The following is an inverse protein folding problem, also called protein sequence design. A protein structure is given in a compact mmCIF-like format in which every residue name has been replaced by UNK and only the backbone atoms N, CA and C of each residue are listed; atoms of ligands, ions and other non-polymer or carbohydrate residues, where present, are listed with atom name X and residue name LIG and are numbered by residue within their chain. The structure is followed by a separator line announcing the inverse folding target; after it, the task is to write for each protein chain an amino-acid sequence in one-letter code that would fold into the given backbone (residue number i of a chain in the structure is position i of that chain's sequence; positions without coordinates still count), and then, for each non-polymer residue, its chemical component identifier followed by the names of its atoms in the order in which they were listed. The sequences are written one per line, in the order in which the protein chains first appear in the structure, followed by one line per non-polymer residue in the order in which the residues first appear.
data_IF_536192212897
#
_entry.id   IF_536192212897
#
_cell.length_a   1.000
_cell.length_b   1.000
_cell.length_c   1.000
_cell.angle_alpha   90.00
_cell.angle_beta   90.00
_cell.angle_gamma   90.00
#
_symmetry.space_group_name_H-M   'P 1'
#
loop_
_entity.id
_entity.type
_entity.pdbx_description
1 polymer ?
#
# COMPACT_ATOMS: atom_id res chain seq x y z
N UNK A 1 38.27 -26.66 7.97
CA UNK A 1 38.46 -26.35 9.48
C UNK A 1 39.13 -25.06 10.09
N UNK A 2 39.00 -24.46 8.61
CA UNK A 2 39.25 -22.57 9.57
C UNK A 2 38.12 -22.16 8.23
N UNK A 3 38.14 -22.08 7.32
CA UNK A 3 38.00 -21.47 6.36
C UNK A 3 36.39 -21.90 6.11
N UNK A 4 35.40 -22.64 6.87
CA UNK A 4 33.90 -22.87 6.31
C UNK A 4 33.73 -21.65 7.53
N UNK A 5 33.93 -21.85 8.71
CA UNK A 5 33.69 -20.75 9.30
C UNK A 5 33.73 -18.98 9.37
N UNK A 6 34.50 -18.56 8.37
CA UNK A 6 34.67 -17.45 7.84
C UNK A 6 34.36 -17.10 6.94
N UNK A 7 32.78 -17.70 6.17
CA UNK A 7 31.65 -17.21 5.49
C UNK A 7 30.36 -17.44 6.39
N UNK A 8 30.63 -17.95 7.42
CA UNK A 8 29.05 -17.89 8.52
C UNK A 8 29.07 -16.69 9.01
N UNK A 9 29.93 -15.86 9.01
CA UNK A 9 30.05 -14.23 10.20
C UNK A 9 29.82 -13.28 9.19
N UNK A 10 29.30 -13.03 7.74
CA UNK A 10 28.51 -12.35 7.31
C UNK A 10 27.20 -12.23 7.50
N UNK A 11 26.34 -11.53 8.17
CA UNK A 11 25.03 -11.75 8.07
C UNK A 11 24.69 -11.61 6.95
N UNK A 12 24.13 -12.33 5.99
CA UNK A 12 23.22 -12.24 4.61
C UNK A 12 22.28 -11.45 5.01
N UNK A 13 21.45 -11.20 6.10
CA UNK A 13 21.01 -9.22 6.22
C UNK A 13 21.51 -8.42 7.58
N UNK A 14 22.57 -7.66 7.23
CA UNK A 14 22.51 -6.79 8.15
C UNK A 14 21.55 -5.77 8.18
N UNK A 15 21.08 -5.13 9.44
CA UNK A 15 19.89 -4.63 9.77
C UNK A 15 20.81 -3.32 9.29
N UNK A 16 19.84 -2.22 8.42
CA UNK A 16 20.11 -1.13 8.03
C UNK A 16 18.95 -0.51 7.72
N UNK A 17 18.22 0.18 8.43
CA UNK A 17 17.71 1.47 8.00
C UNK A 17 17.36 2.11 9.16
N UNK A 18 18.17 3.19 9.58
CA UNK A 18 17.98 5.18 9.73
C UNK A 18 18.77 5.18 8.10
N UNK A 19 18.51 4.26 7.12
CA UNK A 19 19.24 4.83 5.98
C UNK A 19 19.03 5.54 4.87
N UNK A 20 19.21 6.49 4.93
CA UNK A 20 18.42 7.63 4.38
C UNK A 20 19.42 7.10 3.16
N UNK A 21 17.79 7.20 1.70
CA UNK A 21 17.97 6.84 0.25
C UNK A 21 19.47 8.36 0.14
N UNK A 22 20.20 7.25 -0.98
CA UNK A 22 21.41 8.49 -1.36
C UNK A 22 21.13 8.57 -2.61
N UNK A 23 21.70 9.92 -3.00
CA UNK A 23 21.49 10.06 -4.53
C UNK A 23 22.68 10.19 -5.59
N UNK A 24 22.63 9.92 -6.22
CA UNK A 24 23.34 10.33 -7.58
C UNK A 24 23.08 11.19 -8.87
N UNK A 25 23.95 12.28 -8.86
CA UNK A 25 23.88 13.34 -9.75
C UNK A 25 24.89 12.73 -10.82
N UNK A 26 24.01 12.14 -12.48
CA UNK A 26 25.27 11.55 -12.71
C UNK A 26 25.03 12.60 -14.39
N UNK A 27 26.03 13.65 -14.79
CA UNK A 27 26.80 14.68 -15.76
C UNK A 27 27.02 14.27 -16.97
N UNK A 28 26.29 14.09 -18.17
CA UNK A 28 27.14 13.55 -19.36
C UNK A 28 28.08 14.81 -19.61
N UNK A 29 28.42 16.05 -19.44
CA UNK A 29 29.51 17.03 -19.83
C UNK A 29 30.08 17.52 -21.00
N UNK A 30 31.11 15.87 -20.83
CA UNK A 30 32.06 15.35 -21.46
C UNK A 30 31.59 14.55 -22.79
N UNK A 31 30.18 13.83 -22.89
CA UNK A 31 29.88 12.93 -23.30
C UNK A 31 28.50 12.88 -23.74
N UNK A 32 27.89 14.41 -24.66
CA UNK A 32 26.14 14.52 -24.50
C UNK A 32 25.45 13.30 -25.40
N UNK A 33 25.91 12.35 -25.99
CA UNK A 33 25.59 11.05 -26.85
C UNK A 33 25.87 9.89 -25.96
N UNK A 34 26.43 10.23 -24.96
CA UNK A 34 27.10 9.15 -23.08
C UNK A 34 26.03 8.09 -23.32
N UNK A 35 26.14 6.80 -23.74
CA UNK A 35 25.32 5.82 -23.26
C UNK A 35 25.72 5.31 -21.23
N UNK A 36 24.26 5.31 -20.29
CA UNK A 36 24.71 5.25 -18.82
C UNK A 36 25.25 3.50 -19.10
N UNK A 37 24.68 3.04 -19.85
CA UNK A 37 25.49 1.58 -19.53
C UNK A 37 24.57 0.78 -18.88
N UNK A 38 23.12 0.93 -18.98
CA UNK A 38 22.10 0.11 -18.34
C UNK A 38 21.41 -0.06 -19.10
N UNK A 39 20.42 -1.21 -18.87
CA UNK A 39 19.05 -1.50 -18.95
C UNK A 39 17.93 -1.15 -17.81
N UNK A 40 17.28 -0.13 -18.56
CA UNK A 40 15.93 0.14 -17.89
C UNK A 40 14.91 -0.99 -17.43
N UNK A 41 14.51 -0.72 -16.36
CA UNK A 41 12.87 -1.71 -16.38
C UNK A 41 12.07 -0.36 -16.27
N UNK A 42 10.64 -1.29 -17.29
CA UNK A 42 9.72 -0.14 -17.41
C UNK A 42 8.46 0.10 -16.02
N UNK A 43 8.69 1.27 -15.25
CA UNK A 43 8.06 0.79 -13.89
C UNK A 43 6.52 0.87 -14.24
N UNK A 44 5.81 1.25 -15.15
CA UNK A 44 4.39 1.89 -15.67
C UNK A 44 3.96 0.47 -16.15
N UNK A 45 4.85 -0.36 -16.45
CA UNK A 45 4.47 -1.57 -16.94
C UNK A 45 4.59 -3.18 -15.80
N UNK A 46 5.30 -2.91 -15.42
CA UNK A 46 6.11 -3.95 -14.24
C UNK A 46 5.18 -4.07 -13.57
N UNK A 47 4.69 -5.43 -12.94
CA UNK A 47 3.96 -6.04 -12.08
C UNK A 47 3.93 -5.40 -10.14
N UNK A 48 3.14 -5.55 -9.50
CA UNK A 48 2.80 -5.77 -8.03
C UNK A 48 4.14 -5.05 -7.21
N UNK A 49 5.46 -5.03 -7.74
CA UNK A 49 6.43 -4.91 -6.61
C UNK A 49 7.18 -4.05 -6.93
N UNK A 50 7.13 -3.43 -7.98
CA UNK A 50 7.99 -2.62 -8.33
C UNK A 50 7.11 -0.65 -8.75
N UNK A 51 5.91 -0.80 -8.48
CA UNK A 51 4.82 0.12 -8.43
C UNK A 51 5.20 1.12 -7.34
N UNK A 52 5.88 0.64 -5.81
CA UNK A 52 6.43 1.46 -5.12
C UNK A 52 7.72 2.27 -5.05
N UNK A 53 7.92 2.37 -6.02
CA UNK A 53 9.71 2.76 -6.54
C UNK A 53 9.06 4.14 -6.83
N UNK A 54 10.04 5.18 -6.02
CA UNK A 54 10.28 6.83 -6.42
C UNK A 54 10.54 7.46 -8.15
N UNK A 55 10.77 6.64 -9.37
CA UNK A 55 10.57 6.67 -10.70
C UNK A 55 10.45 6.06 -11.09
N UNK A 56 9.82 6.90 -12.48
CA UNK A 56 9.53 5.66 -13.39
C UNK A 56 10.04 4.56 -14.27
N UNK A 57 11.22 4.80 -13.90
CA UNK A 57 12.69 3.68 -14.84
C UNK A 57 13.16 3.09 -13.83
N UNK A 58 13.87 1.88 -13.62
CA UNK A 58 14.88 1.61 -12.64
C UNK A 58 16.15 0.78 -13.44
N UNK A 59 17.24 0.67 -12.77
CA UNK A 59 18.52 0.50 -12.95
C UNK A 59 18.32 -1.23 -12.94
N UNK A 60 17.97 -2.10 -14.11
CA UNK A 60 17.49 -3.53 -14.20
C UNK A 60 18.86 -4.01 -13.99
N UNK A 61 19.58 -3.51 -15.44
CA UNK A 61 21.03 -4.69 -15.57
C UNK A 61 22.26 -3.25 -15.79
N UNK A 62 23.45 -3.30 -15.07
CA UNK A 62 24.53 -3.03 -16.04
C UNK A 62 25.10 -3.76 -17.11
N UNK A 63 25.56 -2.91 -18.05
CA UNK A 63 25.89 -3.42 -18.99
C UNK A 63 27.67 -4.19 -18.66
N UNK A 64 28.36 -4.91 -19.75
CA UNK A 64 29.55 -5.37 -19.48
C UNK A 64 30.51 -4.31 -19.93
N UNK A 65 31.25 -4.57 -19.71
CA UNK A 65 32.52 -3.45 -19.79
C UNK A 65 32.76 -1.88 -19.07
N UNK A 66 33.63 -0.89 -19.14
CA UNK A 66 34.14 0.25 -18.67
C UNK A 66 32.42 1.06 -18.68
N UNK A 67 31.81 0.95 -18.36
CA UNK A 67 30.56 2.42 -18.43
C UNK A 67 30.40 3.39 -17.41
N UNK A 68 29.59 4.14 -18.29
CA UNK A 68 29.32 5.39 -16.98
C UNK A 68 28.46 5.16 -15.99
N UNK A 69 28.17 4.20 -15.53
CA UNK A 69 26.98 3.66 -14.60
C UNK A 69 28.21 2.93 -14.14
N UNK A 70 28.95 2.53 -14.02
CA UNK A 70 30.14 1.64 -13.51
C UNK A 70 31.44 2.75 -12.73
N UNK A 71 31.44 3.48 -13.74
CA UNK A 71 32.50 4.52 -13.14
C UNK A 71 31.88 5.38 -12.15
N UNK A 72 30.59 5.99 -12.25
CA UNK A 72 29.50 6.82 -11.64
C UNK A 72 28.63 5.76 -10.30
N UNK A 73 29.34 4.58 -10.06
CA UNK A 73 28.86 3.77 -8.76
C UNK A 73 27.54 3.78 -8.89
N UNK A 74 26.86 3.63 -10.29
CA UNK A 74 25.19 2.54 -10.37
C UNK A 74 25.38 1.65 -10.02
N UNK A 75 24.00 1.01 -9.64
CA UNK A 75 23.68 -0.35 -9.23
C UNK A 75 22.27 -0.49 -9.61
N UNK A 76 22.12 -2.07 -9.76
CA UNK A 76 20.86 -2.53 -10.19
C UNK A 76 19.91 -2.34 -8.69
N UNK A 77 18.57 -1.60 -9.31
CA UNK A 77 17.69 -0.88 -8.39
C UNK A 77 17.91 0.75 -8.27
N UNK A 78 18.80 0.95 -8.24
CA UNK A 78 18.70 2.79 -8.83
C UNK A 78 17.51 2.92 -9.86
N UNK A 79 16.71 4.23 -8.75
CA UNK A 79 15.55 4.56 -9.41
C UNK A 79 15.73 5.86 -9.83
N UNK A 80 14.72 5.95 -11.44
CA UNK A 80 15.71 7.58 -11.61
C UNK A 80 14.58 8.66 -11.83
N UNK A 81 15.17 9.44 -10.81
CA UNK A 81 13.85 10.41 -10.27
C UNK A 81 13.94 11.52 -10.64
N UNK A 82 14.57 12.32 -11.77
CA UNK A 82 14.97 12.97 -12.39
C UNK A 82 15.43 13.07 -13.66
N UNK A 83 15.77 14.04 -14.37
CA UNK A 83 16.25 14.61 -15.90
C UNK A 83 16.52 15.85 -15.94
N UNK A 84 17.67 15.73 -16.34
CA UNK A 84 18.45 17.63 -16.34
C UNK A 84 17.01 19.11 -15.61
N UNK A 85 16.92 18.82 -14.20
CA UNK A 85 16.14 19.74 -14.29
C UNK A 85 14.52 19.10 -13.56
N UNK A 86 14.06 18.38 -14.38
CA UNK A 86 13.22 17.66 -14.16
C UNK A 86 12.71 16.76 -13.50
N UNK A 87 11.84 17.24 -12.53
CA UNK A 87 11.45 15.46 -11.60
C UNK A 87 10.24 14.76 -12.52
N UNK A 88 10.88 13.30 -12.31
CA UNK A 88 9.96 11.80 -13.09
C UNK A 88 9.84 11.29 -11.93
N UNK A 89 9.00 11.82 -10.37
CA UNK A 89 8.72 11.34 -9.34
C UNK A 89 7.42 10.87 -8.92
N UNK A 90 7.10 9.34 -8.75
CA UNK A 90 5.62 9.47 -8.71
C UNK A 90 5.27 9.64 -7.40
N UNK A 91 6.22 9.53 -5.98
CA UNK A 91 5.66 10.27 -4.90
C UNK A 91 6.66 11.21 -4.51
N UNK A 92 6.66 12.51 -3.41
CA UNK A 92 7.83 13.59 -2.78
C UNK A 92 8.89 12.77 -1.92
N UNK A 93 9.89 13.18 -2.04
CA UNK A 93 11.04 12.85 -1.61
C UNK A 93 10.18 12.54 0.03
N UNK A 94 11.05 11.75 1.12
CA UNK A 94 10.82 11.38 2.17
C UNK A 94 11.75 12.36 3.19
N UNK A 95 12.99 13.21 2.67
CA UNK A 95 14.20 13.54 3.00
C UNK A 95 14.11 15.43 2.52
N UNK A 96 14.50 16.22 3.12
CA UNK A 96 14.92 17.32 2.79
C UNK A 96 16.98 16.73 1.87
N UNK A 97 17.28 17.80 1.03
CA UNK A 97 18.07 17.67 -0.05
C UNK A 97 19.35 17.70 0.40
N UNK A 98 19.42 18.60 1.73
CA UNK A 98 20.75 18.64 2.71
C UNK A 98 21.30 17.04 3.84
N UNK A 99 19.84 16.20 3.57
CA UNK A 99 20.24 14.62 4.72
C UNK A 99 20.46 13.99 3.54
N UNK A 100 20.83 14.13 2.11
CA UNK A 100 21.42 13.39 1.31
C UNK A 100 23.05 12.77 1.02
N UNK A 101 23.10 12.15 1.28
CA UNK A 101 24.55 11.77 1.02
C UNK A 101 24.66 11.41 -0.92
N UNK A 102 25.31 12.01 -1.82
CA UNK A 102 25.93 12.38 -2.75
C UNK A 102 26.72 11.26 -2.65
N UNK A 103 26.71 10.03 -3.57
CA UNK A 103 27.55 8.98 -3.93
C UNK A 103 28.30 9.21 -5.31
N UNK A 104 28.41 10.15 -6.22
CA UNK A 104 29.43 10.43 -7.76
C UNK A 104 30.56 10.72 -7.00
N UNK A 105 31.02 9.50 -7.09
CA UNK A 105 32.31 9.40 -7.31
C UNK A 105 33.43 9.77 -7.97
N UNK A 106 33.99 11.17 -7.78
CA UNK A 106 35.51 11.71 -8.50
C UNK A 106 35.12 12.42 -9.70
N UNK A 107 33.54 12.85 -10.02
CA UNK A 107 32.51 13.88 -10.71
C UNK A 107 32.25 14.86 -10.07
N UNK A 108 32.84 16.46 -10.29
CA UNK A 108 32.49 17.40 -9.55
C UNK A 108 30.67 17.69 -10.09
N UNK A 109 29.83 17.72 -8.65
CA UNK A 109 28.54 17.95 -9.14
C UNK A 109 28.51 19.15 -9.73
N UNK A 110 27.59 19.41 -10.65
CA UNK A 110 27.20 21.05 -11.02
C UNK A 110 26.51 21.63 -9.80
N UNK A 111 26.63 22.63 -8.91
CA UNK A 111 25.86 23.31 -8.77
C UNK A 111 24.10 23.65 -9.05
N UNK A 112 23.18 23.28 -8.75
CA UNK A 112 22.08 23.70 -9.10
C UNK A 112 21.69 24.86 -8.55
N UNK A 113 20.75 25.86 -9.36
CA UNK A 113 19.64 26.93 -8.79
C UNK A 113 18.69 25.90 -8.28
N UNK A 114 18.27 27.16 -7.30
CA UNK A 114 17.06 26.94 -6.35
C UNK A 114 16.07 26.12 -6.70
N UNK A 115 15.63 26.36 -8.08
CA UNK A 115 14.84 26.54 -8.78
C UNK A 115 14.41 25.13 -9.76
N UNK A 116 15.61 24.50 -9.98
CA UNK A 116 16.25 23.29 -10.52
C UNK A 116 16.05 22.02 -9.42
N UNK A 117 16.57 22.59 -8.31
CA UNK A 117 16.41 21.98 -7.18
C UNK A 117 14.73 21.61 -7.48
N UNK A 118 14.12 22.44 -6.88
CA UNK A 118 12.57 22.31 -6.38
C UNK A 118 11.68 21.35 -7.76
N UNK A 119 12.29 21.45 -8.90
CA UNK A 119 11.78 21.07 -9.94
C UNK A 119 12.45 19.30 -10.14
N UNK A 120 13.60 18.87 -9.63
CA UNK A 120 14.13 17.61 -9.61
C UNK A 120 12.89 16.50 -8.39
N UNK A 121 12.55 17.41 -7.40
CA UNK A 121 11.41 16.53 -6.78
C UNK A 121 9.96 16.40 -6.99
N UNK A 122 9.61 17.03 -8.21
CA UNK A 122 8.72 17.48 -8.73
C UNK A 122 7.95 15.56 -8.58
N UNK A 123 6.80 16.02 -8.23
CA UNK A 123 5.82 14.51 -8.53
C UNK A 123 4.53 14.79 -9.49
N UNK A 124 5.08 13.85 -10.18
CA UNK A 124 4.10 13.56 -11.83
C UNK A 124 2.53 13.10 -11.20
N UNK A 125 1.48 13.64 -11.03
CA UNK A 125 0.21 13.55 -10.63
C UNK A 125 -1.09 13.35 -11.58
N UNK A 126 -0.63 13.62 -12.79
CA UNK A 126 -1.79 13.25 -14.22
C UNK A 126 -1.53 12.43 -14.93
N UNK A 127 -0.07 11.88 -14.83
CA UNK A 127 0.55 10.95 -16.04
C UNK A 127 -0.47 9.91 -16.13
N UNK A 128 -1.12 9.17 -16.96
CA UNK A 128 -1.70 7.83 -17.42
C UNK A 128 -0.93 6.91 -17.37
N UNK A 129 -1.67 5.69 -17.27
CA UNK A 129 -0.33 4.64 -16.80
C UNK A 129 0.29 4.07 -18.08
N UNK A 130 1.54 4.23 -18.07
CA UNK A 130 2.38 3.39 -19.62
C UNK A 130 3.13 4.79 -20.13
N UNK A 131 2.44 5.92 -19.66
CA UNK A 131 2.45 7.32 -20.30
C UNK A 131 3.99 7.73 -20.15
N UNK A 132 4.29 7.86 -18.84
CA UNK A 132 5.02 8.78 -17.62
C UNK A 132 6.71 7.94 -17.77
N UNK A 133 7.07 6.49 -18.40
CA UNK A 133 8.14 6.19 -18.60
C UNK A 133 8.56 6.33 -20.05
N UNK A 134 7.93 6.21 -20.50
CA UNK A 134 7.95 6.78 -22.26
C UNK A 134 8.20 8.70 -22.38
N UNK A 135 7.53 9.28 -21.74
CA UNK A 135 7.88 10.59 -21.74
C UNK A 135 9.49 10.91 -20.44
N UNK A 136 9.84 10.22 -19.69
CA UNK A 136 10.87 10.15 -19.29
C UNK A 136 12.47 9.91 -20.43
N UNK A 137 12.06 8.63 -20.74
CA UNK A 137 13.00 8.11 -22.16
C UNK A 137 12.74 9.06 -23.27
N UNK A 138 11.72 9.68 -23.62
CA UNK A 138 11.92 10.64 -25.03
C UNK A 138 12.64 11.70 -24.35
N UNK A 139 12.23 12.32 -22.92
CA UNK A 139 13.03 13.42 -22.19
C UNK A 139 14.69 12.91 -22.42
N UNK A 140 15.13 12.08 -22.12
CA UNK A 140 16.32 11.64 -22.32
C UNK A 140 17.31 11.75 -23.69
N UNK A 141 16.41 11.30 -24.62
CA UNK A 141 16.74 11.39 -26.02
C UNK A 141 16.69 12.84 -26.77
N UNK A 142 15.82 13.35 -26.68
CA UNK A 142 15.75 15.30 -26.39
C UNK A 142 17.25 15.89 -26.45
N UNK A 143 16.96 15.56 -25.25
CA UNK A 143 18.68 16.24 -24.71
C UNK A 143 19.89 15.75 -24.92
N UNK A 144 20.02 14.49 -25.49
CA UNK A 144 21.34 13.41 -25.95
C UNK A 144 21.16 14.31 -27.41
N UNK A 145 20.23 14.28 -28.15
CA UNK A 145 20.01 14.95 -29.51
C UNK A 145 20.32 16.41 -29.47
N UNK A 146 20.59 17.17 -28.92
CA UNK A 146 20.71 18.80 -28.74
C UNK A 146 22.34 18.76 -28.71
N UNK A 147 23.02 17.90 -28.42
CA UNK A 147 24.32 17.52 -28.16
C UNK A 147 25.08 18.99 -27.27
N UNK A 148 23.82 19.99 -26.63
CA UNK A 148 24.58 21.02 -26.10
C UNK A 148 25.32 20.92 -24.98
N UNK A 149 26.92 21.27 -25.21
CA UNK A 149 27.76 21.36 -23.69
C UNK A 149 27.41 22.08 -22.53
N UNK A 150 26.31 23.36 -22.72
CA UNK A 150 26.05 24.43 -21.59
C UNK A 150 24.77 23.64 -20.91
N UNK A 151 24.30 22.67 -21.28
CA UNK A 151 23.44 21.92 -20.90
C UNK A 151 23.15 20.49 -21.38
N UNK A 152 24.12 19.92 -20.16
CA UNK A 152 24.42 17.98 -20.47
C UNK A 152 23.07 17.65 -20.36
N UNK A 153 22.97 16.51 -20.35
CA UNK A 153 22.36 15.34 -19.46
C UNK A 153 22.40 14.87 -18.45
N UNK A 154 21.91 15.54 -17.30
CA UNK A 154 21.74 15.14 -15.91
C UNK A 154 20.92 14.12 -15.66
N UNK A 155 21.33 12.83 -15.02
CA UNK A 155 20.41 11.92 -14.26
C UNK A 155 20.62 11.97 -12.96
N UNK A 156 19.35 12.53 -12.20
CA UNK A 156 18.91 11.92 -10.79
C UNK A 156 18.93 10.85 -10.42
N UNK A 157 19.54 10.14 -9.47
CA UNK A 157 19.17 8.96 -9.36
C UNK A 157 18.89 8.55 -8.28
N UNK A 158 17.93 8.02 -7.30
CA UNK A 158 17.53 7.94 -5.79
C UNK A 158 17.97 6.03 -5.78
N UNK A 159 18.85 5.98 -4.60
CA UNK A 159 19.04 4.49 -4.29
C UNK A 159 18.07 4.11 -2.72
N UNK A 160 17.44 3.09 -3.03
CA UNK A 160 16.91 2.51 -1.76
C UNK A 160 17.13 1.41 -1.29
N UNK A 161 17.19 1.11 -0.17
CA UNK A 161 17.05 -0.58 -0.05
C UNK A 161 16.15 -0.82 -0.05
N UNK A 162 15.96 -2.17 -0.28
CA UNK A 162 14.54 -3.12 0.07
C UNK A 162 13.36 -2.72 0.59
N UNK A 163 14.19 -2.84 1.74
CA UNK A 163 13.24 -1.58 2.86
C UNK A 163 12.21 -0.85 2.51
N UNK A 164 12.09 -0.50 1.31
CA UNK A 164 11.12 0.76 1.04
C UNK A 164 10.04 0.99 0.63
N UNK A 165 9.57 -0.74 0.33
CA UNK A 165 8.63 -0.97 -0.12
C UNK A 165 7.51 -1.60 0.67
N UNK A 166 6.16 -1.26 0.34
CA UNK A 166 4.96 -1.98 1.22
C UNK A 166 4.68 -3.51 1.83
N UNK A 167 6.46 -3.72 1.95
CA UNK A 167 6.91 -5.24 2.72
C UNK A 167 8.16 -4.85 3.29
N UNK A 168 8.65 -3.51 3.67
CA UNK A 168 9.22 -3.07 4.34
C UNK A 168 9.44 -4.01 5.78
N UNK A 169 10.99 -4.63 6.09
CA UNK A 169 11.26 -4.70 7.27
C UNK A 169 11.03 -3.54 8.72
N UNK A 170 10.75 -2.33 7.93
CA UNK A 170 10.64 -1.53 9.50
C UNK A 170 9.35 -1.69 9.83
N UNK A 171 8.08 -1.86 9.17
CA UNK A 171 6.96 -2.56 9.57
C UNK A 171 7.05 -3.75 10.55
N UNK A 172 7.58 -4.76 10.55
CA UNK A 172 8.04 -6.18 10.99
C UNK A 172 8.58 -6.13 12.29
N UNK A 173 9.74 -4.82 12.68
CA UNK A 173 10.30 -4.36 13.46
C UNK A 173 9.38 -3.16 14.25
N UNK A 174 8.33 -2.60 13.76
CA UNK A 174 7.46 -1.76 14.56
C UNK A 174 7.00 -2.80 15.68
N UNK A 175 6.05 -3.86 15.25
CA UNK A 175 5.31 -4.86 15.87
C UNK A 175 5.97 -5.61 16.51
N UNK A 176 7.65 -5.53 16.65
CA UNK A 176 7.96 -6.98 17.30
C UNK A 176 9.25 -5.73 18.42
N UNK A 177 8.70 -4.59 18.80
CA UNK A 177 9.26 -3.75 19.55
C UNK A 177 11.18 -3.87 19.29
N UNK A 178 11.22 -3.44 18.24
CA UNK A 178 12.90 -3.92 17.15
C UNK A 178 13.70 -5.19 17.64
N UNK A 179 12.63 -6.34 18.35
CA UNK A 179 13.59 -6.90 18.63
C UNK A 179 13.87 -8.33 17.10
N UNK A 180 15.25 -8.44 16.95
CA UNK A 180 15.57 -8.33 15.49
C UNK A 180 15.24 -10.13 15.50
N UNK A 181 15.42 -10.91 16.36
CA UNK A 181 14.90 -12.10 15.73
C UNK A 181 13.28 -12.85 15.59
N UNK A 182 13.07 -12.22 16.56
CA UNK A 182 10.85 -12.37 16.16
C UNK A 182 10.98 -11.39 15.29
N UNK A 183 11.49 -10.04 14.46
CA UNK A 183 10.99 -9.61 12.92
C UNK A 183 11.51 -11.02 11.76
N UNK A 184 12.37 -11.25 12.05
CA UNK A 184 13.09 -12.31 11.34
C UNK A 184 12.71 -13.57 10.92
N UNK A 185 11.82 -13.94 11.94
CA UNK A 185 10.75 -14.91 12.76
C UNK A 185 9.26 -14.70 11.58
N UNK A 186 9.13 -13.29 11.99
CA UNK A 186 7.38 -12.68 11.56
C UNK A 186 7.75 -12.28 9.67
N UNK A 187 9.18 -11.96 9.63
CA UNK A 187 9.35 -11.95 8.03
C UNK A 187 9.42 -12.82 7.04
N UNK A 188 10.34 -14.46 7.83
CA UNK A 188 10.31 -15.10 6.77
C UNK A 188 8.93 -15.98 6.73
N UNK A 189 8.00 -16.26 7.95
CA UNK A 189 6.26 -16.62 7.99
C UNK A 189 5.58 -15.54 6.34
N UNK A 190 5.75 -14.07 6.56
CA UNK A 190 5.26 -13.79 5.68
C UNK A 190 5.67 -14.22 4.21
N UNK A 191 7.03 -14.43 4.02
CA UNK A 191 7.02 -14.97 2.56
C UNK A 191 6.77 -16.14 2.25
N UNK A 192 7.09 -17.27 3.11
CA UNK A 192 6.41 -18.70 3.08
C UNK A 192 5.05 -18.48 2.68
N UNK A 193 4.62 -17.72 3.68
CA UNK A 193 2.89 -17.35 3.12
C UNK A 193 2.60 -16.87 2.09
N UNK A 194 3.68 -16.17 1.44
CA UNK A 194 3.02 -15.07 0.08
C UNK A 194 3.54 -16.17 -0.81
N UNK A 195 4.56 -17.15 -0.79
CA UNK A 195 4.40 -17.89 -1.74
C UNK A 195 3.27 -19.00 -1.77
N UNK A 196 2.83 -19.40 -0.86
CA UNK A 196 1.45 -20.69 -0.82
C UNK A 196 0.49 -19.66 -1.03
N UNK A 197 0.21 -18.79 -0.83
CA UNK A 197 -1.00 -17.86 -0.95
C UNK A 197 -0.84 -17.16 -2.31
N UNK A 198 -0.25 -16.70 -3.15
CA UNK A 198 -0.05 -16.23 -4.31
C UNK A 198 0.36 -16.89 -5.31
N UNK A 199 0.16 -17.24 -6.92
CA UNK A 199 -1.04 -15.85 -7.31
C UNK A 199 -2.62 -16.52 -6.82
N UNK A 200 -3.26 -15.50 -6.47
CA UNK A 200 -4.99 -15.86 -6.40
C UNK A 200 -5.02 -16.07 -7.74
N UNK A 201 -5.90 -16.94 -7.93
CA UNK A 201 -6.21 -17.19 -9.49
C UNK A 201 -7.72 -16.65 -9.57
N UNK A 202 -7.72 -15.29 -10.22
CA UNK A 202 -9.02 -14.58 -10.74
C UNK A 202 -9.77 -15.83 -11.62
N UNK A 203 -9.37 -16.04 -12.24
CA UNK A 203 -10.46 -17.44 -12.77
C UNK A 203 -11.52 -17.89 -12.11
N UNK A 204 -11.18 -18.00 -11.09
CA UNK A 204 -12.05 -18.72 -10.47
C UNK A 204 -13.58 -18.14 -9.85
N UNK A 205 -14.34 -19.15 -10.54
CA UNK A 205 -16.21 -18.69 -10.70
C UNK A 205 -16.44 -18.02 -9.70
N UNK A 206 -16.09 -18.85 -7.95
CA UNK A 206 -16.79 -18.51 -7.19
C UNK A 206 -16.18 -17.25 -6.69
N UNK A 207 -14.43 -16.83 -6.81
CA UNK A 207 -13.71 -15.50 -6.57
C UNK A 207 -14.67 -14.37 -7.45
N UNK A 208 -14.87 -14.93 -8.61
CA UNK A 208 -15.46 -13.67 -10.03
C UNK A 208 -16.70 -13.52 -9.35
N UNK A 209 -18.01 -14.20 -8.37
CA UNK A 209 -18.59 -14.16 -8.08
C UNK A 209 -19.20 -13.39 -6.95
N UNK A 210 -18.41 -13.16 -6.17
CA UNK A 210 -18.06 -12.07 -5.14
C UNK A 210 -17.58 -10.59 -5.57
N UNK A 211 -16.50 -10.89 -6.74
CA UNK A 211 -15.76 -9.50 -6.63
C UNK A 211 -16.95 -9.29 -8.19
N UNK A 212 -17.96 -9.51 -8.67
CA UNK A 212 -18.92 -9.45 -9.51
C UNK A 212 -20.30 -8.31 -8.24
N UNK A 213 -20.85 -9.37 -7.07
CA UNK A 213 -21.56 -8.88 -6.04
C UNK A 213 -21.11 -7.34 -5.79
N UNK A 214 -20.04 -7.16 -5.78
CA UNK A 214 -19.41 -5.32 -5.19
C UNK A 214 -19.12 -6.03 -3.62
N UNK A 215 -18.88 -6.86 -2.86
CA UNK A 215 -19.04 -7.57 -1.61
C UNK A 215 -17.72 -6.69 -1.02
N UNK A 216 -16.62 -6.17 -1.81
CA UNK A 216 -15.74 -5.41 -1.38
C UNK A 216 -15.21 -4.16 -2.50
N UNK A 217 -14.71 -3.30 -2.31
CA UNK A 217 -14.68 -2.79 -3.24
C UNK A 217 -13.92 -1.09 -2.11
N UNK A 218 -12.87 -0.63 -3.35
CA UNK A 218 -11.79 0.71 -2.53
C UNK A 218 -13.05 1.79 -2.95
N UNK A 219 -12.73 2.79 -1.61
CA UNK A 219 -13.29 4.56 -1.52
C UNK A 219 -12.08 4.40 -1.73
N UNK A 220 -11.46 5.43 -2.41
CA UNK A 220 -10.25 6.47 -2.73
C UNK A 220 -10.55 7.68 -3.13
N UNK A 221 -11.02 8.00 -1.75
CA UNK A 221 -11.66 9.68 -1.65
C UNK A 221 -10.50 10.57 -1.10
N UNK A 222 -9.63 9.70 -0.19
CA UNK A 222 -8.54 11.09 0.73
C UNK A 222 -7.55 10.23 0.58
N UNK A 223 -6.16 10.86 0.25
CA UNK A 223 -5.25 10.25 0.14
C UNK A 223 -4.57 9.90 1.33
N UNK A 224 -4.73 10.12 2.53
CA UNK A 224 -4.13 9.99 3.80
C UNK A 224 -5.53 8.07 4.52
N UNK A 225 -6.35 8.28 4.25
CA UNK A 225 -7.03 7.26 4.43
C UNK A 225 -7.55 6.44 3.51
N UNK A 226 -6.99 5.47 2.41
CA UNK A 226 -7.56 5.01 1.62
C UNK A 226 -8.21 4.03 2.13
N UNK A 227 -9.83 3.30 1.70
CA UNK A 227 -10.50 3.00 2.41
C UNK A 227 -11.43 1.23 2.00
N UNK A 228 -10.82 0.31 2.26
CA UNK A 228 -11.86 -1.28 1.86
C UNK A 228 -13.12 -0.89 2.26
N UNK A 229 -14.09 -1.23 0.96
CA UNK A 229 -15.29 -0.81 1.75
C UNK A 229 -16.46 -2.28 1.75
N UNK A 230 -16.29 -3.08 3.13
CA UNK A 230 -17.23 -4.30 2.81
C UNK A 230 -18.64 -4.07 3.25
N UNK A 231 -19.63 -5.09 2.14
CA UNK A 231 -20.84 -4.89 2.59
C UNK A 231 -21.12 -5.91 3.10
N UNK A 232 -21.21 -5.87 4.63
CA UNK A 232 -21.51 -7.85 5.25
C UNK A 232 -23.09 -7.92 4.88
N UNK A 233 -24.00 -7.18 4.46
CA UNK A 233 -25.55 -7.31 4.11
C UNK A 233 -25.34 -8.36 3.42
N UNK A 234 -24.40 -8.10 2.11
CA UNK A 234 -24.16 -8.86 0.81
C UNK A 234 -23.12 -10.53 1.48
N UNK A 235 -22.20 -10.28 2.44
CA UNK A 235 -21.70 -11.42 2.98
C UNK A 235 -22.52 -11.74 3.54
N UNK A 236 -23.47 -11.25 4.47
CA UNK A 236 -24.81 -12.45 5.07
C UNK A 236 -25.58 -12.82 4.07
N UNK A 237 -25.63 -12.70 2.89
CA UNK A 237 -26.70 -13.29 2.11
C UNK A 237 -26.20 -14.68 1.10
N UNK A 238 -24.52 -14.62 1.30
CA UNK A 238 -23.85 -15.50 0.79
C UNK A 238 -24.59 -16.96 1.69
N UNK A 239 -24.20 -18.37 1.25
CA UNK A 239 -24.35 -19.02 1.65
C UNK A 239 -22.56 -19.57 2.44
N UNK A 240 -22.26 -19.01 2.93
CA UNK A 240 -20.70 -18.50 3.76
C UNK A 240 -20.09 -19.99 3.86
N UNK A 241 -20.30 -20.99 3.97
CA UNK A 241 -19.51 -22.24 4.44
C UNK A 241 -18.82 -22.75 3.58
N UNK A 242 -19.16 -22.16 1.99
CA UNK A 242 -18.29 -22.43 1.21
C UNK A 242 -17.65 -21.50 0.83
N UNK A 243 -18.06 -20.07 0.94
CA UNK A 243 -17.31 -18.73 0.21
C UNK A 243 -16.28 -17.91 1.04
N UNK A 244 -16.64 -18.34 2.46
CA UNK A 244 -15.71 -17.36 3.12
C UNK A 244 -14.32 -17.00 2.43
N UNK A 245 -13.53 -17.83 2.70
CA UNK A 245 -12.26 -18.07 1.89
C UNK A 245 -12.16 -17.13 0.52
N UNK A 246 -12.63 -17.02 -0.18
CA UNK A 246 -12.90 -16.18 -1.62
C UNK A 246 -13.22 -14.75 -0.88
N UNK A 247 -13.98 -14.46 -0.35
CA UNK A 247 -14.40 -13.44 0.50
C UNK A 247 -12.81 -12.35 1.14
N UNK A 248 -12.19 -13.26 1.90
CA UNK A 248 -10.77 -13.17 2.28
C UNK A 248 -9.98 -12.92 1.09
N UNK A 249 -10.00 -13.88 0.24
CA UNK A 249 -9.62 -13.38 -1.27
C UNK A 249 -9.23 -12.13 -1.78
N UNK A 250 -10.87 -11.87 -2.21
CA UNK A 250 -11.19 -10.44 -2.23
C UNK A 250 -10.84 -9.39 -1.49
N UNK A 251 -10.69 -9.30 -0.26
CA UNK A 251 -10.53 -8.62 0.55
C UNK A 251 -8.55 -8.29 0.77
N UNK A 252 -8.61 -9.29 0.57
CA UNK A 252 -6.71 -9.37 0.53
C UNK A 252 -6.58 -8.42 -0.97
N UNK A 253 -6.80 -9.16 -1.79
CA UNK A 253 -6.75 -8.32 -3.32
C UNK A 253 -6.47 -6.86 -3.01
N UNK A 254 -7.83 -6.34 -2.59
CA UNK A 254 -8.05 -4.79 -2.57
C UNK A 254 -7.18 -4.21 -1.14
N UNK A 255 -6.45 -4.89 -0.61
CA UNK A 255 -5.63 -4.54 0.48
C UNK A 255 -4.38 -4.16 -0.17
N UNK A 256 -4.06 -5.41 -0.98
CA UNK A 256 -2.95 -5.08 -2.05
C UNK A 256 -3.00 -3.66 -3.25
N UNK A 257 -3.66 -3.77 -3.55
CA UNK A 257 -4.17 -2.55 -4.40
C UNK A 257 -4.29 -1.30 -3.45
N UNK A 258 -4.71 -1.20 -2.55
CA UNK A 258 -5.18 0.08 -1.33
C UNK A 258 -3.48 0.13 -1.44
N UNK A 259 -2.86 -0.24 -0.47
CA UNK A 259 -1.50 -0.57 0.28
C UNK A 259 -0.68 0.25 -1.33
N UNK A 260 -1.11 -0.57 -2.15
CA UNK A 260 0.01 -0.16 -3.60
C UNK A 260 -0.31 1.11 -3.99
N UNK A 261 -1.05 1.71 -3.61
CA UNK A 261 -2.18 3.29 -4.25
C UNK A 261 -1.69 4.38 -3.23
N UNK A 262 -1.11 3.66 -2.10
CA UNK A 262 -0.73 4.67 -0.61
C UNK A 262 0.15 5.47 -1.35
N UNK A 263 0.16 6.80 -0.83
CA UNK A 263 0.76 8.15 -1.10
C UNK A 263 2.11 7.84 -0.11
N UNK A 264 2.75 7.06 1.15
CA UNK A 264 3.58 6.52 1.65
C UNK A 264 3.68 4.83 1.99
N UNK A 265 4.01 4.62 0.18
CA UNK A 265 4.51 2.86 0.23
C UNK A 265 5.65 2.36 1.66
N UNK A 266 6.07 3.36 2.32
CA UNK A 266 7.06 2.39 3.75
C UNK A 266 5.67 2.20 5.15
N UNK A 267 5.17 3.36 5.13
CA UNK A 267 4.00 3.00 6.12
C UNK A 267 2.71 3.61 5.36
N UNK A 268 2.48 2.10 4.53
CA UNK A 268 1.32 2.10 3.64
C UNK A 268 -0.14 2.19 4.92
N UNK A 269 -1.04 2.99 5.08
CA UNK A 269 -2.04 2.87 5.81
C UNK A 269 -3.55 2.79 5.11
N UNK A 270 -4.26 1.58 5.64
CA UNK A 270 -5.30 1.39 5.09
C UNK A 270 -6.59 1.79 5.73
N UNK A 271 -7.69 1.60 5.47
CA UNK A 271 -8.87 1.67 6.64
C UNK A 271 -9.82 0.66 6.30
N UNK A 272 -10.38 -0.27 7.14
CA UNK A 272 -11.79 -0.75 6.88
C UNK A 272 -13.31 -0.49 7.27
N UNK A 273 -14.19 0.21 6.46
CA UNK A 273 -15.45 0.36 6.87
C UNK A 273 -16.13 -0.52 6.38
N UNK A 274 -16.72 -1.30 7.52
CA UNK A 274 -17.77 -2.97 7.34
C UNK A 274 -19.13 -1.73 7.52
N UNK A 275 -19.98 -2.02 6.73
CA UNK A 275 -21.23 -1.40 6.09
C UNK A 275 -22.48 -3.04 6.72
N UNK A 276 -22.74 -2.42 8.01
CA UNK A 276 -24.07 -3.40 8.83
C UNK A 276 -25.37 -2.54 8.22
N UNK A 277 -25.49 -1.75 7.46
CA UNK A 277 -26.61 -1.09 6.96
C UNK A 277 -27.23 -2.65 6.46
N UNK A 278 -29.13 -2.61 6.73
CA UNK A 278 -29.82 -3.77 6.17
C UNK A 278 -29.35 -4.82 6.55
N UNK A 279 -28.51 -5.56 7.44
CA UNK A 279 -28.36 -6.61 8.20
C UNK A 279 -29.61 -7.15 8.98
N UNK A 280 -29.87 -8.58 8.91
CA UNK A 280 -31.16 -8.88 9.69
C UNK A 280 -30.56 -10.27 10.53
N UNK A 281 -31.57 -9.74 11.54
CA UNK A 281 -30.97 -10.73 13.14
C UNK A 281 -31.40 -11.84 12.90
N UNK A 282 -32.18 -12.29 12.07
CA UNK A 282 -32.87 -14.02 11.89
C UNK A 282 -31.61 -14.54 11.04
N UNK A 283 -31.06 -14.06 10.08
CA UNK A 283 -30.23 -14.85 9.57
C UNK A 283 -28.55 -14.74 10.14
N UNK A 284 -27.94 -15.98 10.46
CA UNK A 284 -26.75 -15.96 10.93
C UNK A 284 -25.66 -15.17 10.76
N UNK A 285 -25.22 -14.57 11.70
CA UNK A 285 -24.00 -13.79 11.82
C UNK A 285 -22.42 -15.01 11.45
N UNK A 286 -22.53 -14.07 9.91
CA UNK A 286 -20.62 -14.88 9.84
C UNK A 286 -19.71 -14.03 10.54
N UNK A 287 -19.13 -14.07 11.31
CA UNK A 287 -17.87 -13.91 12.25
C UNK A 287 -16.70 -14.81 11.73
N UNK A 288 -16.99 -16.00 11.06
CA UNK A 288 -15.78 -16.85 10.69
C UNK A 288 -15.16 -15.80 9.39
N UNK A 289 -15.42 -15.16 8.74
CA UNK A 289 -14.87 -14.29 7.82
C UNK A 289 -13.74 -13.54 8.35
N UNK A 290 -14.17 -12.97 9.46
CA UNK A 290 -13.21 -11.81 10.15
C UNK A 290 -12.77 -12.12 11.45
N UNK A 291 -12.78 -13.32 11.79
CA UNK A 291 -12.18 -14.08 12.42
C UNK A 291 -10.99 -14.66 12.13
N UNK A 292 -10.90 -15.25 10.48
CA UNK A 292 -10.10 -15.64 10.02
C UNK A 292 -9.06 -14.21 8.99
N UNK A 293 -9.99 -12.93 8.92
CA UNK A 293 -9.28 -12.34 8.42
C UNK A 293 -8.34 -11.35 8.69
N UNK A 294 -8.61 -11.13 10.37
CA UNK A 294 -7.82 -9.64 10.84
C UNK A 294 -6.63 -10.56 11.44
N UNK A 295 -6.39 -11.92 11.98
CA UNK A 295 -5.43 -12.38 12.55
C UNK A 295 -4.02 -12.57 11.12
N UNK A 296 -4.81 -12.75 10.16
CA UNK A 296 -4.36 -12.76 9.17
C UNK A 296 -3.64 -11.49 9.19
N UNK A 297 -4.23 -10.14 8.92
CA UNK A 297 -4.18 -9.30 8.48
C UNK A 297 -2.89 -8.44 9.62
N UNK A 298 -2.90 -9.18 10.74
CA UNK A 298 -1.93 -8.49 12.08
C UNK A 298 -1.00 -9.33 11.45
N UNK A 299 -0.39 -10.58 11.28
CA UNK A 299 0.36 -11.28 11.35
C UNK A 299 0.99 -10.98 9.58
N UNK A 300 0.49 -10.69 8.56
CA UNK A 300 1.05 -10.89 7.24
C UNK A 300 0.76 -9.43 6.99
N UNK A 301 0.12 -8.90 7.61
CA UNK A 301 0.35 -7.24 7.31
C UNK A 301 0.39 -6.88 8.38
N UNK A 302 1.38 -6.52 9.27
CA UNK A 302 1.88 -5.57 10.02
C UNK A 302 2.11 -3.90 9.99
N UNK A 303 1.09 -3.30 11.22
CA UNK A 303 1.80 -1.86 10.80
C UNK A 303 0.66 -1.63 9.51
N UNK A 304 0.18 -1.90 8.80
CA UNK A 304 -0.76 -1.65 7.38
C UNK A 304 -2.29 -1.28 8.18
N UNK A 305 -2.98 -1.75 9.12
CA UNK A 305 -4.43 -1.41 9.54
C UNK A 305 -4.64 -0.19 10.56
N UNK A 306 -5.07 0.71 9.58
CA UNK A 306 -4.80 1.62 10.73
C UNK A 306 -6.68 1.92 11.24
N UNK A 307 -7.30 1.80 11.05
CA UNK A 307 -8.70 1.78 11.73
C UNK A 307 -9.76 0.46 10.61
N UNK A 308 -10.32 0.34 11.73
CA UNK A 308 -11.34 -1.10 11.46
C UNK A 308 -13.18 -0.32 12.04
N UNK A 309 -13.59 0.70 10.96
CA UNK A 309 -14.75 1.16 11.27
C UNK A 309 -16.04 0.28 11.11
N UNK A 310 -17.09 0.24 11.87
CA UNK A 310 -18.35 -0.68 12.12
C UNK A 310 -19.31 0.25 12.01
N UNK A 311 -20.38 -0.07 11.24
CA UNK A 311 -21.45 1.40 11.45
C UNK A 311 -22.46 0.63 10.04
N UNK A 312 -23.89 0.83 10.74
CA UNK A 312 -24.32 1.62 12.43
C UNK A 312 -23.89 0.30 13.40
N UNK A 313 -23.50 0.81 14.56
CA UNK A 313 -23.53 -0.13 15.79
C UNK A 313 -23.94 0.99 16.77
N UNK A 314 -24.52 0.90 17.60
CA UNK A 314 -25.06 1.45 18.76
C UNK A 314 -24.01 1.42 19.90
N UNK A 315 -23.24 2.08 20.32
CA UNK A 315 -22.17 2.02 21.19
C UNK A 315 -22.96 1.87 22.92
N UNK A 316 -24.20 1.95 22.96
CA UNK A 316 -24.74 1.68 24.33
C UNK A 316 -25.30 0.37 24.99
N UNK A 317 -25.16 -0.80 24.12
CA UNK A 317 -25.72 -1.81 23.38
C UNK A 317 -24.27 -2.96 24.53
N UNK A 318 -22.96 -2.38 24.24
CA UNK A 318 -21.65 -3.11 25.07
C UNK A 318 -21.83 -2.72 26.75
N UNK A 319 -22.49 -2.24 27.49
CA UNK A 319 -22.24 -1.92 28.83
C UNK A 319 -23.72 -2.25 29.31
N UNK A 320 -23.95 -3.24 30.05
CA UNK A 320 -25.21 -4.02 31.50
C UNK A 320 -25.21 -5.36 30.77
N UNK A 321 -24.71 -6.41 31.07
CA UNK A 321 -25.51 -7.97 30.95
C UNK A 321 -26.72 -7.55 31.66
N UNK A 322 -27.24 -7.05 33.14
CA UNK A 322 -28.13 -6.78 33.91
C UNK A 322 -29.57 -6.27 33.13
N UNK A 323 -29.09 -5.52 32.43
CA UNK A 323 -30.36 -4.89 31.61
C UNK A 323 -30.88 -6.02 30.70
N UNK A 324 -30.21 -6.93 30.32
CA UNK A 324 -30.27 -7.98 29.18
C UNK A 324 -31.46 -9.35 29.98
N UNK A 325 -31.65 -9.41 30.90
CA UNK A 325 -32.53 -10.08 31.47
C UNK A 325 -34.11 -9.53 31.57
N UNK A 326 -33.96 -8.09 32.01
CA UNK A 326 -35.13 -7.12 32.11
C UNK A 326 -36.20 -7.09 30.67
N UNK A 327 -35.13 -7.08 29.42
CA UNK A 327 -36.10 -6.63 28.17
C UNK A 327 -36.78 -7.73 27.53
N UNK A 328 -36.45 -8.83 28.19
CA UNK A 328 -37.06 -10.16 27.49
C UNK A 328 -38.32 -10.06 27.60
N UNK A 329 -39.15 -9.11 27.77
CA UNK A 329 -40.74 -9.26 28.11
C UNK A 329 -41.65 -8.32 27.45
N UNK A 330 -40.47 -7.19 26.50
CA UNK A 330 -41.65 -6.46 25.35
C UNK A 330 -40.20 -6.43 24.36
N UNK A 331 -40.04 -7.55 23.51
CA UNK A 331 -38.42 -7.01 22.55
C UNK A 331 -39.30 -7.06 21.34
N UNK A 332 -39.39 -5.52 20.55
CA UNK A 332 -39.95 -5.40 18.94
C UNK A 332 -38.29 -5.83 18.22
N UNK A 333 -38.70 -6.37 17.23
CA UNK A 333 -37.57 -7.25 16.25
C UNK A 333 -36.41 -5.91 15.98
N UNK A 334 -36.33 -4.38 16.23
CA UNK A 334 -35.19 -3.58 16.43
C UNK A 334 -33.90 -3.29 17.32
N UNK A 335 -34.98 -4.20 18.50
CA UNK A 335 -34.01 -4.21 19.64
C UNK A 335 -33.08 -5.13 19.73
N UNK A 336 -34.03 -6.52 19.27
CA UNK A 336 -33.14 -7.62 18.73
C UNK A 336 -31.64 -7.59 18.01
N UNK A 337 -32.03 -6.96 17.15
CA UNK A 337 -31.24 -6.09 15.84
C UNK A 337 -29.56 -5.87 16.41
N UNK A 338 -30.68 -4.79 17.62
CA UNK A 338 -29.14 -3.93 17.60
C UNK A 338 -28.02 -4.88 18.65
N UNK A 339 -28.71 -5.70 19.60
CA UNK A 339 -28.55 -6.46 20.16
C UNK A 339 -27.03 -7.17 19.78
N UNK A 340 -27.59 -8.08 18.59
CA UNK A 340 -26.95 -8.73 17.58
C UNK A 340 -25.92 -8.57 17.11
N UNK A 341 -26.11 -7.02 16.17
CA UNK A 341 -24.92 -6.30 16.08
C UNK A 341 -23.93 -6.30 17.06
N UNK A 342 -24.49 -5.54 17.86
CA UNK A 342 -22.98 -5.66 19.41
C UNK A 342 -22.53 -6.81 19.71
N UNK A 343 -23.20 -7.91 19.57
CA UNK A 343 -22.56 -9.78 19.95
C UNK A 343 -21.76 -9.61 19.08
N UNK A 344 -21.91 -9.21 17.24
CA UNK A 344 -21.06 -10.30 16.59
C UNK A 344 -19.63 -8.63 16.85
N UNK A 345 -20.07 -7.71 17.13
CA UNK A 345 -18.75 -6.63 17.22
C UNK A 345 -17.92 -7.40 18.23
N UNK A 346 -18.39 -7.81 19.12
CA UNK A 346 -17.88 -8.24 20.89
C UNK A 346 -17.08 -9.04 19.87
N UNK A 347 -17.77 -10.49 19.37
CA UNK A 347 -17.29 -11.58 18.53
C UNK A 347 -15.66 -11.10 18.09
N UNK A 348 -15.96 -10.52 16.99
CA UNK A 348 -15.17 -10.11 16.54
C UNK A 348 -14.12 -9.33 17.44
N UNK A 349 -14.34 -8.40 17.68
CA UNK A 349 -13.06 -7.83 18.51
C UNK A 349 -12.28 -8.24 19.68
N UNK A 350 -13.07 -9.38 20.38
CA UNK A 350 -12.64 -10.37 20.79
C UNK A 350 -11.68 -11.23 20.62
N UNK A 351 -11.71 -11.55 19.26
CA UNK A 351 -10.37 -12.69 18.76
C UNK A 351 -9.25 -11.92 18.37
N UNK A 352 -9.50 -10.65 18.46
CA UNK A 352 -7.98 -9.33 17.97
C UNK A 352 -7.37 -9.63 18.96
N UNK A 353 -5.94 -9.07 18.83
CA UNK A 353 -5.24 -8.85 20.01
C UNK A 353 -5.10 -7.01 20.37
N UNK A 354 -4.90 -6.69 21.71
CA UNK A 354 -4.71 -5.48 21.97
C UNK A 354 -4.84 -4.50 21.34
N UNK A 355 -3.60 -4.55 19.89
CA UNK A 355 -3.02 -3.81 19.14
C UNK A 355 -4.26 -3.47 17.81
N UNK A 356 -4.74 -4.79 17.41
CA UNK A 356 -5.51 -4.42 16.42
C UNK A 356 -7.02 -4.21 17.22
N UNK A 357 -7.29 -4.49 18.93
CA UNK A 357 -8.99 -3.86 18.85
C UNK A 357 -8.49 -2.73 19.17
N UNK A 358 -7.78 -1.69 19.53
CA UNK A 358 -7.43 -0.14 18.84
C UNK A 358 -7.68 0.38 17.71
N UNK A 359 -7.70 -0.70 16.43
CA UNK A 359 -7.99 0.19 15.34
C UNK A 359 -9.37 -0.10 15.36
N UNK A 360 -10.16 -1.37 16.04
CA UNK A 360 -11.91 -1.03 16.04
C UNK A 360 -12.77 -0.04 16.30
N UNK A 361 -13.30 1.08 15.58
CA UNK A 361 -14.30 1.79 16.27
C UNK A 361 -15.72 1.85 15.36
N UNK A 362 -16.55 1.77 16.74
CA UNK A 362 -17.71 1.57 16.55
C UNK A 362 -18.55 2.57 16.43
N UNK A 363 -19.44 2.93 15.69
CA UNK A 363 -20.25 4.24 14.85
C UNK A 363 -21.58 3.78 14.46
N UNK A 364 -22.46 4.85 15.14
CA UNK A 364 -23.79 4.68 15.09
C UNK A 364 -24.58 5.54 13.54
N UNK A 365 -23.62 6.94 13.13
CA UNK A 365 -24.05 7.43 12.47
C UNK A 365 -23.02 7.79 11.10
N UNK A 366 -23.42 7.93 10.39
CA UNK A 366 -22.33 8.64 8.75
C UNK A 366 -21.90 9.40 8.89
N UNK A 367 -22.31 10.62 9.78
CA UNK A 367 -20.88 12.03 10.26
C UNK A 367 -19.87 11.16 11.14
N UNK A 368 -20.26 10.21 12.05
CA UNK A 368 -18.96 9.61 12.63
C UNK A 368 -18.26 9.02 12.09
N UNK A 369 -18.54 7.92 10.72
CA UNK A 369 -18.38 7.11 9.56
C UNK A 369 -17.07 8.29 9.16
N UNK A 370 -17.46 9.41 8.67
CA UNK A 370 -16.83 10.87 7.78
C UNK A 370 -15.57 11.17 9.13
N UNK A 371 -16.15 11.67 9.99
CA UNK A 371 -14.89 11.99 11.13
C UNK A 371 -13.50 10.99 11.28
N UNK A 372 -14.58 9.54 11.20
CA UNK A 372 -13.01 8.81 11.56
C UNK A 372 -12.23 8.09 10.19
N UNK A 373 -12.66 8.11 9.32
CA UNK A 373 -12.27 8.51 8.26
C UNK A 373 -11.52 9.02 7.39
N UNK A 374 -11.58 10.88 8.02
CA UNK A 374 -11.09 11.99 7.74
C UNK A 374 -11.62 12.46 6.11
N UNK A 375 -12.77 11.52 5.78
CA UNK A 375 -13.59 12.25 5.10
C UNK A 375 -14.37 13.84 5.17
N UNK A 376 -14.82 14.51 4.01
CA UNK A 376 -15.75 15.21 4.02
C UNK A 376 -17.11 15.05 4.46
N UNK A 377 -17.51 15.51 5.58
CA UNK A 377 -18.90 15.60 5.51
C UNK A 377 -20.11 15.89 4.58
N UNK A 378 -19.79 17.38 4.51
CA UNK A 378 -20.42 17.83 3.58
C UNK A 378 -20.52 17.79 2.07
N UNK A 379 -19.30 16.85 1.74
CA UNK A 379 -19.36 15.95 0.38
C UNK A 379 -19.90 14.62 0.05
N UNK A 380 -20.25 13.63 1.67
CA UNK A 380 -20.93 12.58 1.16
C UNK A 380 -22.23 13.20 1.74
N UNK A 381 -22.72 14.00 2.50
CA UNK A 381 -24.18 14.70 2.36
C UNK A 381 -24.75 15.45 1.14
N UNK A 382 -23.76 16.00 0.46
CA UNK A 382 -23.95 16.29 -0.84
C UNK A 382 -24.19 15.12 -2.01
N UNK A 383 -23.81 14.37 -1.79
CA UNK A 383 -24.01 13.18 -2.67
C UNK A 383 -25.08 12.03 -2.36
N UNK A 384 -25.47 12.44 -0.82
CA UNK A 384 -26.82 12.11 -0.85
C UNK A 384 -27.02 11.27 0.68
N UNK A 385 -25.61 11.45 1.14
CA UNK A 385 -25.07 10.33 2.21
C UNK A 385 -24.52 9.44 2.33
N UNK A 386 -24.30 8.38 3.04
CA UNK A 386 -22.93 7.19 2.90
C UNK A 386 -23.32 6.75 1.95
N UNK A 387 -24.34 5.82 1.55
CA UNK A 387 -24.54 4.83 0.86
C UNK A 387 -24.34 5.25 -0.55
N UNK A 388 -24.68 6.68 -1.05
CA UNK A 388 -25.15 7.01 -2.14
C UNK A 388 -23.28 7.46 -2.86
N UNK A 389 -22.39 8.52 -1.60
CA UNK A 389 -21.40 8.33 -1.53
C UNK A 389 -20.10 7.20 -1.62
N UNK A 390 -20.74 6.18 -1.15
CA UNK A 390 -20.12 4.89 -1.49
C UNK A 390 -19.92 4.19 -2.91
N UNK A 391 -21.60 4.58 -3.19
CA UNK A 391 -21.87 3.90 -4.32
C UNK A 391 -21.17 4.60 -5.82
N UNK A 392 -21.09 6.10 -5.31
CA UNK A 392 -20.45 7.24 -6.34
C UNK A 392 -18.85 7.08 -6.35
N UNK A 393 -18.08 6.56 -5.23
CA UNK A 393 -16.79 6.68 -5.25
C UNK A 393 -16.14 5.45 -5.28
N UNK A 394 -17.38 4.30 -4.99
CA UNK A 394 -16.83 3.05 -5.37
C UNK A 394 -16.15 2.37 -6.58
N UNK A 395 -14.66 2.06 -6.54
CA UNK A 395 -14.30 1.42 -7.82
C UNK A 395 -14.38 0.29 -7.58
N UNK A 396 -15.48 -0.76 -7.98
CA UNK A 396 -14.93 -1.79 -8.86
C UNK A 396 -13.15 -1.93 -9.44
N UNK A 397 -12.64 -2.80 -9.34
CA UNK A 397 -11.78 -3.08 -9.96
C UNK A 397 -12.30 -3.62 -10.98
N UNK A 398 -12.90 -2.92 -12.23
CA UNK A 398 -13.51 -3.49 -13.42
C UNK A 398 -12.41 -4.52 -13.97
N UNK A 399 -11.21 -3.99 -13.85
CA UNK A 399 -9.93 -4.75 -14.45
C UNK A 399 -9.41 -6.66 -14.02
N UNK A 400 -10.42 -6.43 -12.55
CA UNK A 400 -10.34 -7.69 -12.01
C UNK A 400 -11.13 -8.20 -12.58
N UNK A 401 -12.72 -8.00 -13.07
CA UNK A 401 -13.68 -9.01 -13.24
C UNK A 401 -12.84 -9.59 -15.15
N UNK A 402 -13.25 -10.79 -15.07
CA UNK A 402 -12.84 -11.79 -16.59
C UNK A 402 -14.13 -12.30 -17.16
N UNK A 403 -14.90 -11.39 -18.22
CA UNK A 403 -15.84 -12.07 -18.98
C UNK A 403 -15.09 -13.58 -19.33
N UNK A 404 -15.72 -14.37 -18.63
CA UNK A 404 -15.22 -15.48 -19.59
C UNK A 404 -16.48 -15.95 -20.38
#
# INVERSE_FOLDING_TARGET
DKTFLAMANKALFVSTSDEKPSILTISFKDDPGGSLGTELLDCDKSYARDIFLPGFGIVHKLLDGETVARTCGVIRGDCIVGVSGLGFRRFPPDYPEDQLKDLTMGVEPRELTDEEKERKHRVIKDAKKGETFKALIERIKEIKAAEDPENPLELLLERHGWDSRANSLGRFLSVTDKIIVDTMGLLQKHEDWKEAYFPIDLTEPSLQEILKLGIVSEIGVHEDAPTIYIDYTKIQALEIDQKADDVIKAIIIYTEIMLASCPNPRRPKVCHLINMTGVKAYQGFCDDVFQKLYPLLETQYPDTLFKIVMYPIQKQGLMNESLIRAAAITTTDKHVLKQKKAELAKSIFNSLSETMQRAVVLVDTANEVCTELGWETGKVAADGGLDKFVEKHSKAVDDLIVEL
#
